data_IF_195811202079
#
_entry.id   IF_195811202079
#
_cell.length_a   1.000
_cell.length_b   1.000
_cell.length_c   1.000
_cell.angle_alpha   90.00
_cell.angle_beta   90.00
_cell.angle_gamma   90.00
#
_symmetry.space_group_name_H-M   'P 1'
#
loop_
_entity.id
_entity.type
_entity.pdbx_description
1 polymer ?
#
# COMPACT_ATOMS: atom_id res chain seq x y z
N UNK A 1 13.19 16.41 11.40
CA UNK A 1 13.88 15.93 10.13
C UNK A 1 13.53 14.09 9.79
N UNK A 2 12.17 13.50 9.34
CA UNK A 2 12.42 12.46 8.52
C UNK A 2 13.00 12.45 7.68
N UNK A 3 13.50 11.18 8.23
CA UNK A 3 15.25 10.87 7.16
C UNK A 3 14.04 9.76 5.98
N UNK A 4 13.90 9.95 4.99
CA UNK A 4 13.01 9.44 3.84
C UNK A 4 14.06 8.10 4.13
N UNK A 5 13.15 7.24 3.77
CA UNK A 5 13.32 5.72 3.38
C UNK A 5 14.61 5.45 2.58
N UNK A 6 15.58 4.75 2.70
CA UNK A 6 16.56 4.16 1.69
C UNK A 6 15.78 3.48 0.55
N UNK A 7 15.59 4.00 -0.42
CA UNK A 7 15.02 3.07 -1.94
C UNK A 7 15.00 1.93 -1.58
N UNK A 8 16.07 0.85 -1.34
CA UNK A 8 15.85 -0.52 -0.94
C UNK A 8 14.30 -1.25 -0.20
N UNK A 9 14.15 -0.03 1.53
CA UNK A 9 13.12 -0.26 2.46
C UNK A 9 12.29 0.52 1.56
N UNK A 10 12.07 1.49 0.79
CA UNK A 10 10.75 2.43 0.64
C UNK A 10 10.40 1.36 -0.40
N UNK A 11 11.23 0.72 -1.30
CA UNK A 11 10.64 -0.55 -2.69
C UNK A 11 9.94 -1.95 -2.01
N UNK A 12 10.48 -2.23 -0.98
CA UNK A 12 10.18 -3.72 0.20
C UNK A 12 9.06 -2.96 0.83
N UNK A 13 8.80 -2.27 1.07
CA UNK A 13 7.20 -1.39 1.53
C UNK A 13 6.45 -1.45 0.67
N UNK A 14 6.84 -1.04 -0.63
CA UNK A 14 5.91 -0.96 -1.98
C UNK A 14 5.39 -2.46 -2.50
N UNK A 15 6.38 -3.12 -2.71
CA UNK A 15 6.08 -4.78 -2.82
C UNK A 15 5.29 -4.85 -1.61
N UNK A 16 5.58 -4.54 -0.18
CA UNK A 16 4.73 -5.44 0.71
C UNK A 16 2.91 -5.00 0.66
N UNK A 17 2.90 -3.70 0.27
CA UNK A 17 1.67 -2.74 0.73
C UNK A 17 0.56 -3.30 -0.86
N UNK A 18 1.65 -3.86 -2.24
CA UNK A 18 0.91 -4.28 -3.31
C UNK A 18 0.26 -5.43 -2.99
N UNK A 19 0.81 -6.11 -2.05
CA UNK A 19 0.25 -7.59 -1.79
C UNK A 19 -1.19 -7.66 -0.75
N UNK A 20 -0.99 -6.55 0.05
CA UNK A 20 -2.20 -6.17 1.22
C UNK A 20 -3.32 -6.50 0.21
N UNK A 21 -4.36 -6.65 1.33
CA UNK A 21 -5.86 -6.46 1.09
C UNK A 21 -6.53 -5.12 0.75
N UNK A 22 -7.56 -4.97 -0.18
CA UNK A 22 -7.67 -3.44 -0.30
C UNK A 22 -8.20 -3.01 0.89
N UNK A 23 -8.40 -2.25 1.55
CA UNK A 23 -9.26 -1.23 2.53
C UNK A 23 -11.04 -1.92 2.29
N UNK A 24 -11.53 -1.76 0.71
CA UNK A 24 -12.86 -1.88 0.50
C UNK A 24 -13.16 -3.35 0.62
N UNK A 25 -12.38 -4.03 0.61
CA UNK A 25 -12.11 -6.02 1.00
C UNK A 25 -11.95 -6.15 1.87
N UNK A 26 -11.51 -5.61 3.14
CA UNK A 26 -11.33 -5.62 4.65
C UNK A 26 -13.14 -5.48 5.13
N UNK A 27 -13.96 -6.62 5.42
CA UNK A 27 -14.74 -6.51 6.45
C UNK A 27 -14.81 -7.57 7.74
N UNK A 28 -16.01 -7.02 8.34
CA UNK A 28 -16.07 -7.91 9.48
C UNK A 28 -16.25 -8.90 8.81
N UNK A 29 -17.20 -9.64 8.10
CA UNK A 29 -17.40 -10.51 7.85
C UNK A 29 -16.47 -11.57 7.05
N UNK A 30 -15.47 -10.99 6.76
CA UNK A 30 -14.71 -12.11 5.86
C UNK A 30 -13.15 -12.01 7.59
N UNK A 31 -12.86 -11.07 7.98
CA UNK A 31 -12.24 -11.11 9.26
C UNK A 31 -12.35 -10.72 10.45
N UNK A 32 -13.76 -11.19 10.48
CA UNK A 32 -14.26 -11.59 12.06
C UNK A 32 -13.86 -10.23 12.63
N UNK A 33 -13.73 -10.34 14.52
CA UNK A 33 -13.12 -8.93 14.92
C UNK A 33 -11.94 -8.40 14.56
N UNK A 34 -11.03 -9.09 13.90
CA UNK A 34 -9.77 -8.59 13.24
C UNK A 34 -9.52 -7.56 12.35
N UNK A 35 -10.62 -7.33 11.44
CA UNK A 35 -11.19 -6.61 10.28
C UNK A 35 -10.50 -4.64 10.78
N UNK A 36 -10.83 -4.68 12.08
CA UNK A 36 -10.43 -3.40 12.25
C UNK A 36 -8.83 -3.24 12.62
N UNK A 37 -8.18 -4.28 13.08
CA UNK A 37 -6.59 -4.00 13.36
C UNK A 37 -6.00 -3.96 11.82
N UNK A 38 -7.10 -4.89 11.14
CA UNK A 38 -5.83 -4.93 9.78
C UNK A 38 -6.25 -3.74 9.00
N UNK A 39 -7.91 -2.84 8.83
CA UNK A 39 -7.58 -1.92 8.65
C UNK A 39 -6.56 -0.85 9.06
N UNK A 40 -6.44 -0.56 10.44
CA UNK A 40 -5.39 -0.08 10.61
C UNK A 40 -4.03 -0.03 10.49
N UNK A 41 -3.75 -1.33 10.63
CA UNK A 41 -2.46 -1.72 10.20
C UNK A 41 -2.27 -1.04 8.19
N UNK A 42 -3.41 -1.26 7.11
CA UNK A 42 -3.38 -0.69 6.04
C UNK A 42 -2.81 0.85 6.10
N UNK A 43 -3.79 0.99 6.83
CA UNK A 43 -3.29 2.71 6.90
C UNK A 43 -2.15 3.58 7.52
N UNK A 44 -1.81 2.45 8.34
CA UNK A 44 -0.42 3.27 8.96
C UNK A 44 0.83 2.89 8.07
N UNK A 45 0.74 1.87 7.17
CA UNK A 45 1.34 1.87 5.73
C UNK A 45 1.58 2.89 4.43
N UNK A 46 0.07 3.11 4.59
CA UNK A 46 -0.18 3.87 3.56
C UNK A 46 0.19 5.66 4.29
N UNK A 47 0.01 6.13 5.33
CA UNK A 47 0.69 7.03 5.68
C UNK A 47 2.68 6.81 5.75
N UNK A 48 3.26 6.15 5.71
CA UNK A 48 4.51 6.03 5.87
C UNK A 48 4.92 6.36 4.66
N UNK A 49 3.85 5.60 3.51
CA UNK A 49 4.14 5.55 2.05
C UNK A 49 4.24 7.46 1.69
N UNK A 50 3.29 7.75 2.39
CA UNK A 50 2.82 9.18 2.41
C UNK A 50 3.90 10.16 2.25
N UNK A 51 4.55 10.18 3.68
CA UNK A 51 5.56 10.33 4.63
C UNK A 51 6.66 10.28 3.51
N UNK A 52 7.12 9.31 2.81
CA UNK A 52 7.96 9.50 1.48
C UNK A 52 7.90 9.62 0.14
N UNK A 53 6.65 10.48 -0.09
CA UNK A 53 6.29 11.12 -1.23
C UNK A 53 5.53 10.38 -2.05
N UNK A 54 5.33 9.23 -2.00
CA UNK A 54 4.89 8.40 -2.24
C UNK A 54 3.57 7.79 -2.28
N UNK A 55 2.16 8.19 -3.39
CA UNK A 55 0.87 8.08 -3.60
C UNK A 55 0.60 6.36 -3.67
N UNK A 56 0.14 5.98 -2.46
CA UNK A 56 -0.16 4.43 -2.40
C UNK A 56 -0.93 4.11 -3.47
N UNK A 57 -2.09 5.18 -4.05
CA UNK A 57 -2.79 4.41 -5.02
C UNK A 57 -2.24 4.08 -6.43
N UNK A 58 -0.60 4.90 -6.65
CA UNK A 58 0.05 4.27 -7.75
C UNK A 58 0.74 3.17 -7.38
N UNK A 59 1.43 2.52 -6.30
CA UNK A 59 2.34 1.76 -6.07
C UNK A 59 2.15 0.72 -6.67
N UNK A 60 0.42 0.25 -6.55
CA UNK A 60 0.16 -1.22 -7.32
C UNK A 60 0.67 -1.27 -9.11
N UNK A 61 0.14 -0.16 -9.30
CA UNK A 61 0.66 0.32 -11.08
C UNK A 61 2.59 -0.02 -11.24
N UNK A 62 3.11 0.81 -10.19
CA UNK A 62 4.53 0.98 -10.40
C UNK A 62 5.39 -0.92 -9.78
N UNK A 63 4.72 -1.26 -9.06
CA UNK A 63 5.50 -2.73 -8.87
C UNK A 63 4.79 -3.75 -9.69
N UNK A 64 3.81 -3.76 -10.23
CA UNK A 64 2.98 -4.76 -11.39
C UNK A 64 2.51 -3.98 -12.70
N UNK A 65 3.88 -3.30 -13.55
CA UNK A 65 3.76 -2.63 -14.79
C UNK A 65 3.12 -3.32 -15.76
N UNK A 66 2.94 -4.73 -15.68
CA UNK A 66 2.21 -5.78 -16.73
C UNK A 66 0.93 -5.73 -16.69
N UNK A 67 0.57 -5.30 -15.40
CA UNK A 67 -0.97 -5.43 -14.82
C UNK A 67 -1.42 -3.89 -14.68
N UNK A 68 -0.67 -3.25 -14.70
CA UNK A 68 -1.18 -1.82 -14.89
C UNK A 68 -2.16 -1.83 -16.54
N UNK A 69 -3.11 -1.44 -17.02
CA UNK A 69 -3.77 -1.00 -18.13
C UNK A 69 -2.45 0.08 -18.64
N UNK A 70 -2.08 -0.10 -19.76
CA UNK A 70 -0.93 0.75 -20.58
C UNK A 70 -1.54 2.32 -20.32
N UNK A 71 -1.95 2.62 -19.67
CA UNK A 71 -2.14 4.61 -19.67
C UNK A 71 -1.66 5.44 -20.43
N UNK A 72 -1.03 4.92 -21.66
CA UNK A 72 -0.99 6.06 -22.55
C UNK A 72 -2.38 7.07 -22.92
N UNK A 73 -2.53 8.20 -22.68
CA UNK A 73 -3.19 9.42 -23.10
C UNK A 73 -2.54 10.23 -23.82
#
# INVERSE_FOLDING_TARGET
MTELMNDDALLSLKIAFTYMPKAIEVTKYEYGDQYQNILDHIEAVRAVLLINDVDPDEVYGEINPSTSPNSSY
#
